data_IF_721513648701
#
_entry.id   IF_721513648701
#
_cell.length_a   1.000
_cell.length_b   1.000
_cell.length_c   1.000
_cell.angle_alpha   90.00
_cell.angle_beta   90.00
_cell.angle_gamma   90.00
#
_symmetry.space_group_name_H-M   'P 1'
#
loop_
_entity.id
_entity.type
_entity.pdbx_description
1 polymer ?
#
# COMPACT_ATOMS: atom_id res chain seq x y z
N UNK A 1 39.53 -26.25 -40.85
CA UNK A 1 38.13 -25.87 -40.58
C UNK A 1 37.87 -25.04 -39.47
N UNK A 2 37.90 -24.15 -38.86
CA UNK A 2 37.44 -23.20 -38.00
C UNK A 2 36.31 -23.76 -37.09
N UNK A 3 36.28 -24.39 -35.96
CA UNK A 3 35.00 -24.62 -35.53
C UNK A 3 34.38 -23.39 -34.90
N UNK A 4 34.39 -22.90 -36.22
CA UNK A 4 33.12 -21.12 -35.31
C UNK A 4 32.29 -21.64 -34.57
N UNK A 5 32.72 -21.46 -33.86
CA UNK A 5 31.90 -20.69 -32.40
C UNK A 5 30.76 -20.60 -32.38
N UNK A 6 30.24 -21.75 -32.13
CA UNK A 6 28.09 -21.80 -32.33
C UNK A 6 28.11 -21.52 -30.26
N UNK A 7 29.41 -21.77 -29.68
CA UNK A 7 28.94 -20.79 -28.14
C UNK A 7 29.03 -19.81 -28.07
N UNK A 8 29.33 -18.87 -28.98
CA UNK A 8 29.36 -17.31 -28.55
C UNK A 8 28.31 -16.56 -28.80
N UNK A 9 26.66 -17.55 -29.48
CA UNK A 9 25.71 -16.94 -30.29
C UNK A 9 24.54 -17.36 -29.36
N UNK A 10 24.42 -18.18 -28.41
CA UNK A 10 23.53 -18.31 -27.44
C UNK A 10 23.66 -16.97 -26.26
N UNK A 11 23.16 -15.60 -26.47
CA UNK A 11 22.72 -14.97 -25.76
C UNK A 11 22.23 -15.48 -24.28
N UNK A 12 23.20 -14.78 -23.84
CA UNK A 12 22.82 -15.35 -22.34
C UNK A 12 21.48 -15.05 -21.80
N UNK A 13 20.17 -15.51 -22.40
CA UNK A 13 18.86 -15.10 -21.77
C UNK A 13 18.93 -15.01 -20.61
N UNK A 14 17.94 -13.83 -19.84
CA UNK A 14 18.42 -13.36 -18.60
C UNK A 14 17.01 -15.05 -18.17
N UNK A 15 17.44 -15.01 -17.26
CA UNK A 15 16.53 -16.52 -16.09
C UNK A 15 14.95 -15.90 -15.48
N UNK A 16 14.76 -14.84 -15.99
CA UNK A 16 13.38 -14.24 -15.68
C UNK A 16 12.30 -13.97 -16.63
N UNK A 17 13.36 -14.10 -18.14
CA UNK A 17 13.25 -14.07 -19.37
C UNK A 17 12.76 -15.38 -19.91
N UNK A 18 13.47 -16.48 -19.35
CA UNK A 18 13.35 -17.49 -19.60
C UNK A 18 11.97 -18.26 -19.20
N UNK A 19 11.86 -17.81 -18.13
CA UNK A 19 10.51 -18.47 -16.87
C UNK A 19 8.91 -17.22 -17.67
N UNK A 20 9.23 -16.31 -17.85
CA UNK A 20 8.15 -16.04 -18.93
C UNK A 20 7.87 -16.19 -20.11
N UNK A 21 8.64 -16.38 -20.69
CA UNK A 21 8.72 -17.39 -22.25
C UNK A 21 8.34 -18.49 -21.86
N UNK A 22 8.54 -19.46 -20.62
CA UNK A 22 7.87 -21.00 -21.10
C UNK A 22 6.41 -20.54 -20.27
N UNK A 23 6.40 -19.72 -19.34
CA UNK A 23 4.85 -19.68 -18.99
C UNK A 23 3.63 -19.27 -20.17
N UNK A 24 4.22 -18.38 -21.15
CA UNK A 24 3.11 -18.13 -22.23
C UNK A 24 3.42 -19.70 -22.72
N UNK A 25 4.51 -20.40 -22.99
CA UNK A 25 4.65 -21.46 -24.17
C UNK A 25 3.48 -22.26 -23.40
N UNK A 26 3.18 -22.55 -21.88
CA UNK A 26 2.15 -23.81 -21.68
C UNK A 26 0.92 -22.70 -21.54
N UNK A 27 0.82 -21.57 -21.64
CA UNK A 27 -0.81 -21.28 -21.52
C UNK A 27 -1.35 -21.26 -23.18
N UNK A 28 -0.24 -21.02 -23.90
CA UNK A 28 -1.02 -21.52 -25.58
C UNK A 28 -1.07 -22.91 -26.09
N UNK A 29 0.00 -23.46 -25.42
CA UNK A 29 -0.22 -25.22 -25.30
C UNK A 29 -1.65 -25.77 -24.81
N UNK A 30 -1.60 -25.08 -23.26
CA UNK A 30 -3.07 -25.53 -23.24
C UNK A 30 -4.48 -24.80 -23.88
N UNK A 31 -4.39 -23.86 -24.50
CA UNK A 31 -5.40 -22.96 -24.65
C UNK A 31 -5.74 -23.75 -26.08
N UNK A 32 -4.39 -24.21 -27.09
CA UNK A 32 -4.51 -25.04 -28.01
C UNK A 32 -5.07 -26.48 -27.86
N UNK A 33 -4.66 -27.33 -26.35
CA UNK A 33 -5.77 -28.25 -26.37
C UNK A 33 -7.07 -28.21 -26.19
N UNK A 34 -7.31 -27.26 -25.29
CA UNK A 34 -9.05 -26.79 -25.18
C UNK A 34 -9.55 -26.35 -25.92
N UNK A 35 -9.40 -25.86 -27.13
CA UNK A 35 -9.82 -25.70 -28.53
C UNK A 35 -10.22 -26.85 -29.04
N UNK A 36 -9.41 -27.65 -29.61
CA UNK A 36 -8.79 -29.13 -30.07
C UNK A 36 -9.95 -29.96 -29.45
N UNK A 37 -10.08 -29.85 -28.35
CA UNK A 37 -11.36 -30.74 -27.30
C UNK A 37 -12.76 -30.25 -27.68
N UNK A 38 -13.05 -28.94 -27.87
CA UNK A 38 -14.12 -28.35 -27.90
C UNK A 38 -14.65 -28.77 -29.16
N UNK A 39 -13.20 -28.74 -30.78
CA UNK A 39 -14.08 -28.72 -31.80
C UNK A 39 -13.60 -30.31 -32.56
N UNK A 40 -13.34 -30.82 -32.09
CA UNK A 40 -12.95 -32.41 -32.39
C UNK A 40 -12.91 -33.45 -31.35
N UNK A 41 -13.85 -34.41 -32.03
CA UNK A 41 -14.30 -35.03 -31.01
C UNK A 41 -13.39 -36.60 -30.58
N UNK A 42 -12.26 -37.20 -31.59
CA UNK A 42 -11.59 -38.16 -31.17
C UNK A 42 -10.43 -37.26 -30.88
N UNK A 43 -10.02 -35.94 -30.80
CA UNK A 43 -8.94 -35.26 -29.97
C UNK A 43 -8.55 -36.34 -29.05
N UNK A 44 -7.28 -37.10 -29.13
CA UNK A 44 -6.30 -37.41 -28.37
C UNK A 44 -5.37 -36.84 -28.29
N UNK A 45 -4.83 -36.57 -27.37
CA UNK A 45 -3.09 -35.91 -27.18
C UNK A 45 -2.49 -36.89 -26.28
N UNK A 46 -1.29 -36.53 -26.61
CA UNK A 46 -0.17 -37.38 -26.11
C UNK A 46 -0.16 -38.38 -24.83
N UNK A 47 -1.30 -37.64 -24.05
CA UNK A 47 -1.05 -37.87 -22.55
C UNK A 47 -2.76 -37.83 -22.19
N UNK A 48 -3.30 -38.52 -22.88
CA UNK A 48 -5.24 -39.14 -22.57
C UNK A 48 -5.77 -37.61 -21.31
N UNK A 49 -5.09 -36.15 -21.46
CA UNK A 49 -5.55 -35.26 -20.43
C UNK A 49 -7.00 -34.87 -21.21
N UNK A 50 -7.70 -34.42 -19.82
CA UNK A 50 -9.06 -33.96 -19.89
C UNK A 50 -9.18 -32.47 -20.08
N UNK A 51 -10.32 -31.83 -20.65
CA UNK A 51 -10.59 -30.58 -20.66
C UNK A 51 -10.35 -29.95 -18.92
N UNK A 52 -10.55 -30.78 -18.48
CA UNK A 52 -10.74 -30.06 -17.02
C UNK A 52 -9.11 -29.77 -16.46
N UNK A 53 -8.01 -30.91 -17.16
CA UNK A 53 -6.68 -30.62 -16.34
C UNK A 53 -6.61 -29.74 -17.61
N UNK A 54 -6.32 -29.36 -18.83
CA UNK A 54 -6.05 -28.25 -19.41
C UNK A 54 -6.65 -26.89 -18.92
N UNK A 55 -7.94 -26.68 -18.86
CA UNK A 55 -8.64 -25.45 -18.25
C UNK A 55 -7.94 -25.29 -16.63
N UNK A 56 -7.45 -25.75 -16.21
CA UNK A 56 -6.93 -25.61 -14.82
C UNK A 56 -5.95 -25.45 -14.88
N UNK A 57 -4.78 -26.32 -15.49
CA UNK A 57 -3.67 -26.03 -16.14
C UNK A 57 -3.13 -24.47 -16.54
N UNK A 58 -4.27 -23.68 -17.34
CA UNK A 58 -4.18 -22.71 -18.11
C UNK A 58 -4.52 -21.65 -17.22
N UNK A 59 -5.69 -21.97 -16.20
CA UNK A 59 -5.92 -20.85 -15.54
C UNK A 59 -4.72 -20.40 -14.33
N UNK A 60 -4.23 -21.79 -13.49
CA UNK A 60 -3.14 -21.51 -12.78
C UNK A 60 -1.57 -21.06 -13.17
N UNK A 61 -1.67 -21.31 -14.60
CA UNK A 61 -0.40 -20.67 -14.93
C UNK A 61 -0.60 -19.26 -15.59
N UNK A 62 -1.98 -18.63 -15.87
CA UNK A 62 -2.40 -17.70 -16.01
C UNK A 62 -2.68 -16.42 -14.63
N UNK A 63 -2.54 -16.84 -13.68
CA UNK A 63 -2.73 -16.41 -12.03
C UNK A 63 -0.76 -16.43 -11.95
N UNK A 64 -0.17 -17.10 -12.29
CA UNK A 64 1.28 -17.10 -12.11
C UNK A 64 1.84 -16.17 -13.05
N UNK A 65 1.39 -16.42 -14.18
CA UNK A 65 1.61 -14.99 -15.01
C UNK A 65 1.63 -13.57 -14.61
N UNK A 66 0.30 -13.61 -14.15
CA UNK A 66 -0.34 -12.53 -13.54
C UNK A 66 0.44 -11.77 -12.25
N UNK A 67 0.84 -12.98 -11.58
CA UNK A 67 1.71 -11.92 -10.41
C UNK A 67 2.75 -11.65 -10.83
N UNK A 68 3.64 -12.61 -11.75
CA UNK A 68 4.95 -11.63 -12.78
C UNK A 68 4.67 -10.20 -13.01
N UNK A 69 3.78 -10.19 -13.60
CA UNK A 69 3.85 -8.76 -14.29
C UNK A 69 3.56 -8.08 -13.13
N UNK A 70 3.59 -7.86 -11.63
CA UNK A 70 4.03 -7.25 -10.67
C UNK A 70 5.28 -6.48 -10.86
N UNK A 71 6.34 -7.36 -11.07
CA UNK A 71 7.66 -7.40 -10.73
C UNK A 71 8.40 -6.96 -12.05
N UNK A 72 8.04 -6.85 -13.19
CA UNK A 72 8.45 -6.72 -14.46
C UNK A 72 8.11 -7.48 -15.62
N UNK A 73 9.11 -6.65 -16.62
CA UNK A 73 9.37 -6.74 -18.11
C UNK A 73 7.66 -6.23 -18.70
N UNK A 74 7.52 -5.42 -19.48
CA UNK A 74 6.79 -4.83 -19.92
C UNK A 74 6.12 -5.17 -21.28
N UNK A 75 7.06 -6.54 -21.92
CA UNK A 75 6.86 -7.25 -23.17
C UNK A 75 5.98 -8.48 -22.64
N UNK A 76 6.54 -9.19 -22.01
CA UNK A 76 5.87 -10.13 -21.09
C UNK A 76 4.38 -9.67 -20.82
N UNK A 77 4.31 -8.54 -20.33
CA UNK A 77 2.87 -8.11 -19.95
C UNK A 77 2.06 -7.71 -21.23
N UNK A 78 2.72 -7.63 -22.22
CA UNK A 78 1.72 -7.18 -23.55
C UNK A 78 1.80 -8.60 -24.09
N UNK A 79 2.27 -9.65 -24.54
CA UNK A 79 2.12 -10.71 -24.93
C UNK A 79 1.46 -11.63 -23.72
N UNK A 80 1.17 -11.82 -22.58
CA UNK A 80 -0.10 -12.19 -21.82
C UNK A 80 -1.53 -11.39 -22.30
N UNK A 81 -1.34 -9.83 -22.59
CA UNK A 81 -2.32 -9.34 -23.03
C UNK A 81 -3.27 -10.09 -24.24
N UNK A 82 -2.03 -10.30 -24.79
CA UNK A 82 -2.76 -10.83 -26.10
C UNK A 82 -3.15 -12.20 -26.42
N UNK A 83 -2.41 -12.89 -25.60
CA UNK A 83 -3.15 -14.40 -24.98
C UNK A 83 -4.86 -14.68 -24.19
N UNK A 84 -4.60 -13.25 -23.31
CA UNK A 84 -6.15 -13.03 -23.24
C UNK A 84 -6.83 -12.80 -23.81
N UNK A 85 -6.53 -11.99 -24.84
CA UNK A 85 -7.74 -10.99 -25.97
C UNK A 85 -7.75 -12.40 -26.81
N UNK A 86 -7.02 -13.30 -27.30
CA UNK A 86 -7.20 -14.37 -28.32
C UNK A 86 -8.07 -15.71 -27.46
N UNK A 87 -7.64 -16.06 -25.91
CA UNK A 87 -8.29 -17.09 -25.18
C UNK A 87 -9.66 -16.45 -24.95
N UNK A 88 -10.11 -14.96 -25.08
CA UNK A 88 -11.63 -14.47 -25.29
C UNK A 88 -12.37 -15.69 -26.56
N UNK A 89 -11.70 -15.70 -27.81
CA UNK A 89 -12.13 -16.36 -28.68
C UNK A 89 -12.79 -17.34 -28.59
N UNK A 90 -11.68 -18.10 -27.61
CA UNK A 90 -12.30 -19.65 -27.51
C UNK A 90 -13.22 -19.61 -26.64
N UNK A 91 -13.74 -18.83 -25.65
CA UNK A 91 -14.48 -18.25 -25.09
C UNK A 91 -15.68 -18.26 -25.26
N UNK A 92 -15.82 -17.70 -26.51
CA UNK A 92 -17.12 -17.34 -27.93
C UNK A 92 -17.40 -18.48 -28.60
N UNK A 93 -16.45 -19.50 -28.95
CA UNK A 93 -16.44 -21.36 -29.63
C UNK A 93 -18.25 -21.28 -29.21
N UNK A 94 -18.45 -21.78 -30.51
CA UNK A 94 -20.24 -22.00 -30.01
C UNK A 94 -20.08 -23.55 -29.65
N UNK A 95 -18.96 -24.17 -30.18
CA UNK A 95 -18.75 -25.76 -30.32
C UNK A 95 -18.08 -25.81 -29.02
N UNK A 96 -18.56 -26.99 -28.45
CA UNK A 96 -17.70 -27.65 -27.28
C UNK A 96 -18.07 -29.06 -27.20
N UNK A 97 -17.71 -29.99 -28.44
CA UNK A 97 -18.00 -31.49 -28.05
C UNK A 97 -17.60 -32.39 -27.20
N UNK A 98 -16.56 -31.65 -26.11
CA UNK A 98 -16.32 -32.52 -24.68
C UNK A 98 -16.21 -31.59 -23.43
N UNK A 99 -17.50 -31.11 -23.81
CA UNK A 99 -18.09 -29.82 -22.33
C UNK A 99 -17.14 -29.19 -21.80
N UNK A 100 -15.61 -28.30 -21.94
CA UNK A 100 -14.98 -27.77 -21.57
C UNK A 100 -15.58 -26.78 -20.80
N UNK A 101 -16.30 -25.76 -21.52
CA UNK A 101 -16.91 -25.01 -20.94
C UNK A 101 -17.30 -25.01 -19.36
N UNK A 102 -18.20 -26.50 -19.11
CA UNK A 102 -18.25 -26.77 -17.66
C UNK A 102 -17.34 -26.46 -16.80
N UNK A 103 -16.17 -26.22 -17.02
CA UNK A 103 -15.08 -26.50 -16.13
C UNK A 103 -15.38 -25.19 -15.14
N UNK A 104 -15.63 -25.53 -13.89
CA UNK A 104 -14.78 -24.35 -12.99
C UNK A 104 -13.09 -23.25 -13.46
N UNK A 105 -12.88 -23.68 -14.13
CA UNK A 105 -11.10 -23.15 -14.23
C UNK A 105 -11.60 -22.23 -15.87
N UNK A 106 -12.49 -23.04 -16.65
CA UNK A 106 -12.58 -22.71 -18.17
C UNK A 106 -12.34 -20.89 -18.36
N UNK A 107 -13.08 -20.15 -17.45
CA UNK A 107 -13.09 -18.25 -17.28
C UNK A 107 -11.58 -18.02 -16.81
N UNK A 108 -11.10 -17.32 -17.47
CA UNK A 108 -10.04 -16.85 -16.66
C UNK A 108 -9.86 -15.57 -16.52
N UNK A 109 -9.82 -15.22 -14.81
CA UNK A 109 -9.93 -14.00 -13.86
C UNK A 109 -9.90 -13.16 -15.07
N UNK A 110 -10.28 -11.54 -14.46
CA UNK A 110 -10.52 -10.66 -15.05
C UNK A 110 -9.28 -9.42 -14.76
N UNK A 111 -8.24 -9.93 -13.55
CA UNK A 111 -7.32 -9.51 -12.82
C UNK A 111 -6.47 -8.44 -13.86
N UNK A 112 -6.48 -7.15 -13.16
CA UNK A 112 -5.36 -5.99 -14.34
C UNK A 112 -4.55 -6.02 -13.14
N UNK A 113 -3.32 -6.19 -13.01
CA UNK A 113 -2.29 -6.04 -11.68
C UNK A 113 -2.30 -4.77 -12.05
N UNK A 114 -1.61 -4.30 -13.60
CA UNK A 114 -1.55 -2.57 -13.70
C UNK A 114 -2.16 -1.68 -13.07
N UNK A 115 -3.49 -1.80 -13.70
CA UNK A 115 -4.71 -0.96 -12.93
C UNK A 115 -4.66 -1.42 -11.08
N UNK A 116 -4.49 -2.71 -10.70
CA UNK A 116 -4.26 -2.13 -9.10
C UNK A 116 -3.13 -1.61 -8.59
N UNK A 117 -2.38 -1.58 -9.25
CA UNK A 117 -1.23 -0.79 -8.81
C UNK A 117 -0.96 0.82 -9.54
N UNK A 118 -1.67 1.22 -10.12
CA UNK A 118 -2.43 2.28 -10.65
C UNK A 118 -3.26 2.97 -9.28
N UNK A 119 -4.24 2.30 -9.01
CA UNK A 119 -5.13 2.67 -7.95
C UNK A 119 -4.69 2.29 -6.52
N UNK A 120 -3.76 1.56 -6.14
CA UNK A 120 -2.79 1.26 -4.92
C UNK A 120 -1.89 2.58 -4.92
N UNK A 121 -0.95 2.76 -5.82
CA UNK A 121 -0.13 4.10 -6.04
C UNK A 121 -0.93 5.46 -5.31
N UNK A 122 -2.14 5.53 -6.07
CA UNK A 122 -3.09 6.71 -6.27
C UNK A 122 -3.52 6.70 -5.07
N UNK A 123 -4.00 5.54 -3.94
CA UNK A 123 -4.86 5.30 -2.77
C UNK A 123 -3.47 5.78 -1.50
N UNK A 124 -2.40 5.01 -1.82
CA UNK A 124 -0.95 5.32 -1.24
C UNK A 124 -0.17 7.00 -1.04
N UNK A 125 -0.50 7.59 -2.56
CA UNK A 125 -0.28 9.03 -2.67
C UNK A 125 -0.87 9.78 -2.08
N UNK A 126 -2.23 9.68 -2.30
CA UNK A 126 -3.90 9.73 -1.80
C UNK A 126 -4.00 10.43 0.01
N UNK A 127 -3.36 9.68 0.69
CA UNK A 127 -3.07 9.43 2.50
C UNK A 127 -2.03 10.12 2.81
N UNK A 128 -0.69 9.96 2.13
CA UNK A 128 0.40 10.85 2.53
C UNK A 128 0.10 12.11 2.27
N UNK A 129 -0.87 12.88 0.84
CA UNK A 129 -0.68 14.30 1.19
C UNK A 129 -1.32 14.33 2.07
N UNK A 130 -2.72 13.60 2.32
CA UNK A 130 -3.71 13.93 3.47
C UNK A 130 -3.12 14.12 4.54
N UNK A 131 -2.55 13.47 5.10
CA UNK A 131 -1.47 13.35 6.45
C UNK A 131 -0.99 14.31 6.60
N UNK A 132 0.14 15.04 5.45
CA UNK A 132 1.12 16.01 5.41
C UNK A 132 0.52 17.43 5.58
N UNK A 133 -1.10 17.53 5.02
CA UNK A 133 -1.67 18.86 5.12
C UNK A 133 -2.10 19.00 5.96
N UNK A 134 -2.75 17.89 6.83
CA UNK A 134 -2.89 18.64 8.17
C UNK A 134 -2.11 18.82 9.21
N UNK A 135 -1.19 18.57 9.12
CA UNK A 135 -0.04 18.81 10.40
C UNK A 135 0.65 20.46 9.95
N UNK A 136 0.31 20.55 8.61
CA UNK A 136 0.77 22.36 7.63
C UNK A 136 -0.26 23.27 8.60
N UNK A 137 -2.09 22.79 8.51
CA UNK A 137 -2.76 23.35 8.70
C UNK A 137 -3.29 23.44 10.19
N UNK A 138 -2.72 22.61 11.07
CA UNK A 138 -2.65 22.59 13.07
C UNK A 138 -1.95 23.50 13.02
N UNK A 139 -0.70 24.33 13.03
CA UNK A 139 -0.28 25.33 13.46
C UNK A 139 -0.74 26.79 13.41
N UNK A 140 -1.16 27.01 11.91
CA UNK A 140 -2.02 27.78 11.65
C UNK A 140 -3.11 28.46 12.14
N UNK A 141 -4.28 27.13 11.88
CA UNK A 141 -5.69 26.97 13.20
C UNK A 141 -4.97 27.65 14.48
N UNK A 142 -3.74 26.98 15.30
CA UNK A 142 -3.32 27.58 16.34
C UNK A 142 -3.40 28.85 16.61
N UNK A 143 -3.06 29.59 15.70
CA UNK A 143 -2.55 31.44 15.62
C UNK A 143 -3.99 32.09 15.22
N UNK A 144 -4.28 31.59 13.96
CA UNK A 144 -5.60 32.38 14.09
C UNK A 144 -7.37 32.12 13.96
N UNK A 145 -7.53 30.73 14.87
CA UNK A 145 -8.56 30.31 15.19
C UNK A 145 -8.78 30.58 16.81
N UNK A 146 -9.50 31.33 17.64
CA UNK A 146 -9.45 31.71 19.30
C UNK A 146 -9.59 30.14 19.66
N UNK A 147 -9.14 29.33 19.42
CA UNK A 147 -9.33 27.64 20.13
C UNK A 147 -7.57 27.76 20.67
N UNK A 148 -7.03 28.63 21.01
CA UNK A 148 -5.71 28.53 21.36
C UNK A 148 -6.16 28.96 22.97
N UNK A 149 -6.89 29.99 23.51
CA UNK A 149 -7.22 30.05 24.85
C UNK A 149 -8.07 29.16 25.62
N UNK A 150 -8.82 28.61 24.40
CA UNK A 150 -10.07 27.14 25.06
C UNK A 150 -8.80 26.02 25.37
N UNK A 151 -7.56 25.82 24.65
CA UNK A 151 -6.96 25.04 24.89
C UNK A 151 -5.73 25.07 25.91
N UNK A 152 -5.45 26.48 26.33
CA UNK A 152 -4.81 27.24 27.34
C UNK A 152 -5.31 26.76 28.75
N UNK A 153 -6.49 26.72 28.59
CA UNK A 153 -7.40 26.73 29.98
C UNK A 153 -7.41 25.01 30.31
N UNK A 154 -7.43 24.46 29.51
CA UNK A 154 -7.16 22.30 29.87
C UNK A 154 -6.06 22.15 29.79
N UNK A 155 -5.18 22.77 29.01
CA UNK A 155 -3.61 22.79 29.56
C UNK A 155 -3.37 22.70 31.04
N UNK A 156 -3.44 24.36 31.25
CA UNK A 156 -3.74 24.95 33.13
C UNK A 156 -4.06 23.71 33.78
N UNK A 157 -5.08 23.63 33.41
CA UNK A 157 -6.56 22.94 34.21
C UNK A 157 -5.29 20.72 34.67
N UNK A 158 -4.52 20.44 33.36
CA UNK A 158 -4.02 19.26 33.75
C UNK A 158 -2.43 19.55 34.49
N UNK A 159 -2.06 20.36 34.38
CA UNK A 159 -0.48 20.96 34.88
C UNK A 159 -1.12 21.43 36.39
N UNK A 160 -2.01 22.02 36.62
CA UNK A 160 -2.43 22.36 37.65
C UNK A 160 -3.05 20.42 38.78
N UNK A 161 -3.05 19.87 37.74
CA UNK A 161 -3.32 18.47 38.38
C UNK A 161 -2.43 17.64 38.37
N UNK A 162 -0.87 17.79 38.38
CA UNK A 162 0.54 16.86 38.04
C UNK A 162 0.67 17.80 39.23
N UNK A 163 1.42 19.07 39.36
CA UNK A 163 1.95 20.12 40.09
C UNK A 163 1.22 19.86 41.47
N UNK A 164 0.12 19.51 41.57
CA UNK A 164 -0.81 19.32 42.79
C UNK A 164 -0.77 17.80 43.57
N UNK A 165 0.49 16.94 42.42
CA UNK A 165 -0.02 15.52 43.01
C UNK A 165 1.42 15.42 43.60
N UNK A 166 2.69 16.36 43.32
CA UNK A 166 4.07 16.58 43.99
C UNK A 166 3.97 16.45 45.54
N UNK A 167 2.97 17.74 46.07
CA UNK A 167 3.30 17.93 47.07
C UNK A 167 3.07 17.43 48.50
N UNK A 168 2.69 15.92 48.17
CA UNK A 168 3.06 14.62 49.07
C UNK A 168 4.70 13.91 49.18
N UNK A 169 5.54 14.68 48.21
CA UNK A 169 6.89 13.79 48.06
C UNK A 169 8.02 14.80 48.78
N UNK A 170 8.11 15.30 49.71
CA UNK A 170 9.38 16.23 50.48
C UNK A 170 9.58 16.84 51.20
N UNK A 171 8.67 16.34 52.55
CA UNK A 171 9.17 16.60 53.84
C UNK A 171 10.82 16.07 54.07
N UNK A 172 11.53 16.70 53.48
CA UNK A 172 12.81 16.74 53.43
C UNK A 172 13.81 17.87 53.12
N UNK A 173 14.06 18.72 53.56
CA UNK A 173 15.53 19.28 53.11
C UNK A 173 15.26 21.01 54.54
N UNK A 174 15.60 20.94 55.59
CA UNK A 174 15.34 22.04 56.12
C UNK A 174 16.48 23.20 55.76
N UNK A 175 16.13 24.07 56.66
CA UNK A 175 16.98 25.28 56.51
C UNK A 175 18.12 25.80 55.77
N UNK A 176 18.00 27.08 55.28
CA UNK A 176 19.17 28.01 55.38
C UNK A 176 18.03 29.30 54.74
N UNK A 177 17.78 30.57 54.95
CA UNK A 177 18.65 31.51 56.02
C UNK A 177 18.69 32.76 54.68
N UNK A 178 17.85 33.58 54.79
CA UNK A 178 18.40 35.11 54.62
C UNK A 178 18.49 35.01 52.90
N UNK A 179 17.81 36.16 52.11
CA UNK A 179 18.25 37.16 51.62
C UNK A 179 16.47 38.10 51.48
N UNK A 180 16.89 39.54 51.60
CA UNK A 180 15.85 40.34 51.74
C UNK A 180 15.80 41.20 50.26
N UNK A 181 14.84 42.32 49.91
CA UNK A 181 15.28 43.00 48.85
C UNK A 181 14.15 42.89 47.64
N UNK A 182 13.00 43.25 47.45
CA UNK A 182 12.49 44.65 47.76
C UNK A 182 12.57 45.43 46.80
N UNK A 183 11.51 46.76 46.56
CA UNK A 183 11.38 47.46 45.34
C UNK A 183 10.48 47.53 44.13
N UNK A 184 9.18 48.55 43.97
CA UNK A 184 9.10 49.71 44.58
C UNK A 184 7.18 50.09 44.11
N UNK A 185 6.73 50.43 44.76
CA UNK A 185 6.06 51.92 44.46
C UNK A 185 4.65 51.86 44.21
N UNK A 186 4.26 52.34 44.44
CA UNK A 186 2.76 53.42 44.48
C UNK A 186 1.41 53.08 46.04
N UNK A 187 1.56 53.64 46.65
CA UNK A 187 0.13 53.80 47.70
C UNK A 187 0.58 55.06 48.73
N UNK A 188 -0.20 55.89 48.63
CA UNK A 188 0.23 57.64 49.08
C UNK A 188 -0.60 57.54 50.47
N UNK A 189 0.25 58.04 50.88
CA UNK A 189 -0.35 58.38 52.63
C UNK A 189 -0.94 59.43 53.03
N UNK A 190 -1.86 59.31 54.03
CA UNK A 190 -2.23 60.51 54.34
C UNK A 190 -2.70 60.17 56.45
N UNK A 191 -1.69 60.56 57.32
CA UNK A 191 -2.15 60.47 58.23
C UNK A 191 -2.32 62.06 59.09
N UNK A 192 -3.13 62.97 59.67
CA UNK A 192 -3.05 64.30 60.34
C UNK A 192 -2.40 63.85 61.38
N UNK A 193 -2.10 65.61 61.66
CA UNK A 193 -1.41 65.68 62.90
C UNK A 193 -2.53 66.23 63.85
N UNK A 194 -2.46 65.99 65.66
CA UNK A 194 -2.92 66.81 66.60
C UNK A 194 -1.58 68.06 67.26
N UNK A 195 -2.11 68.90 67.55
CA UNK A 195 -1.54 69.95 68.35
C UNK A 195 -1.73 70.32 69.92
N UNK A 196 -0.95 70.25 70.67
CA UNK A 196 -0.89 70.13 72.18
C UNK A 196 -0.11 71.28 72.30
N UNK A 197 -0.65 72.64 72.90
CA UNK A 197 0.13 73.41 73.35
C UNK A 197 0.31 73.74 74.99
N UNK A 198 1.36 74.69 75.41
CA UNK A 198 1.56 74.25 76.76
C UNK A 198 0.79 74.74 77.90
#
# INVERSE_FOLDING_TARGET
MRLLDITSRFHVIDPDNLENMELLYELYDSARNILNMMNVKDYSNDEDKTCLYYTQKCDENYRKAMDKCLNGNADFYKALKDFKINYIAIEEETQDLKNCKSSEYFHLPEYDPVLERKQKKIMIIQNTTTSLMVLLIIPLLYKFTPFGSFLRGKIKMVKDKWVGQDKNGDELLSLSTYIEDDNSDNVEYNIGYYSGTN
#
